data_IF_773960770175
#
_entry.id   IF_773960770175
#
_cell.length_a   1.000
_cell.length_b   1.000
_cell.length_c   1.000
_cell.angle_alpha   90.00
_cell.angle_beta   90.00
_cell.angle_gamma   90.00
#
_symmetry.space_group_name_H-M   'P 1'
#
loop_
_entity.id
_entity.type
_entity.pdbx_description
1 polymer ?
#
# COMPACT_ATOMS: atom_id res chain seq x y z
N UNK A 1 -35.30 54.83 48.07
CA UNK A 1 -34.13 55.01 48.78
C UNK A 1 -33.10 53.95 47.63
N UNK A 2 -32.10 54.93 47.75
CA UNK A 2 -30.90 55.23 46.84
C UNK A 2 -29.46 53.92 47.12
N UNK A 3 -29.13 52.85 46.17
CA UNK A 3 -27.67 52.81 46.04
C UNK A 3 -27.63 51.75 45.09
N UNK A 4 -27.57 51.58 44.18
CA UNK A 4 -25.81 52.21 43.55
C UNK A 4 -24.71 51.01 43.14
N UNK A 5 -24.47 50.34 41.67
CA UNK A 5 -23.50 49.69 41.21
C UNK A 5 -22.67 48.94 41.43
N UNK A 6 -21.48 48.30 40.55
CA UNK A 6 -20.60 47.08 39.96
C UNK A 6 -20.77 46.01 39.98
N UNK A 7 -20.50 45.43 38.92
CA UNK A 7 -19.59 45.31 37.66
C UNK A 7 -19.15 44.05 36.99
N UNK A 8 -18.78 43.80 35.95
CA UNK A 8 -17.58 42.93 34.88
C UNK A 8 -18.37 41.43 34.81
N UNK A 9 -18.41 41.64 33.28
CA UNK A 9 -17.80 40.52 32.61
C UNK A 9 -17.79 39.59 32.78
N UNK A 10 -17.46 38.51 31.59
CA UNK A 10 -16.77 37.18 31.01
C UNK A 10 -17.77 35.72 31.13
N UNK A 11 -17.95 34.95 30.21
CA UNK A 11 -17.43 34.98 29.25
C UNK A 11 -17.87 34.13 28.36
N UNK A 12 -18.39 33.85 27.20
CA UNK A 12 -18.53 32.58 26.19
C UNK A 12 -16.98 31.85 25.78
N UNK A 13 -16.66 31.32 26.23
CA UNK A 13 -15.03 30.43 25.80
C UNK A 13 -15.77 28.94 25.81
N UNK A 14 -16.75 28.57 24.98
CA UNK A 14 -16.24 27.26 24.54
C UNK A 14 -15.23 27.17 23.13
N UNK A 15 -14.05 27.09 23.84
CA UNK A 15 -12.49 26.91 23.18
C UNK A 15 -12.93 25.72 22.44
N UNK A 16 -13.35 25.09 21.65
CA UNK A 16 -13.47 24.17 20.81
C UNK A 16 -11.66 23.94 20.33
N UNK A 17 -10.94 22.93 21.15
CA UNK A 17 -9.74 22.55 20.99
C UNK A 17 -9.71 21.36 20.05
N UNK A 18 -10.09 21.70 18.52
CA UNK A 18 -9.78 21.14 17.74
C UNK A 18 -8.01 20.79 17.64
N UNK A 19 -7.38 19.73 18.07
CA UNK A 19 -6.38 19.87 18.01
C UNK A 19 -5.80 19.11 16.70
N UNK A 20 -5.68 19.57 15.46
CA UNK A 20 -5.30 19.83 14.58
C UNK A 20 -3.89 18.39 14.66
N UNK A 21 -3.56 17.46 14.76
CA UNK A 21 -2.21 16.36 15.16
C UNK A 21 -2.17 16.40 13.61
N UNK A 22 -1.00 16.92 12.87
CA UNK A 22 -0.50 16.73 12.00
C UNK A 22 -0.59 15.10 11.85
N UNK A 23 -0.85 14.30 10.91
CA UNK A 23 -0.61 13.55 10.47
C UNK A 23 1.11 13.11 9.70
N UNK A 24 1.58 12.03 10.15
CA UNK A 24 3.09 12.10 10.28
C UNK A 24 3.52 12.26 8.66
N UNK A 25 4.36 13.30 8.61
CA UNK A 25 4.46 13.78 7.13
C UNK A 25 5.13 12.85 6.20
N UNK A 26 6.30 11.46 6.84
CA UNK A 26 6.54 10.42 6.37
C UNK A 26 5.11 9.57 6.06
N UNK A 27 3.90 9.31 6.64
CA UNK A 27 2.93 8.61 6.03
C UNK A 27 2.46 8.91 4.51
N UNK A 28 2.34 10.55 4.73
CA UNK A 28 1.45 10.68 3.45
C UNK A 28 2.67 11.11 2.71
N UNK A 29 4.14 10.94 2.34
CA UNK A 29 4.97 11.35 1.42
C UNK A 29 5.06 9.73 1.00
N UNK A 30 4.92 8.57 1.44
CA UNK A 30 4.53 6.79 0.96
C UNK A 30 3.43 7.09 0.49
N UNK A 31 2.17 6.73 0.59
CA UNK A 31 0.98 7.04 0.27
C UNK A 31 1.31 7.41 -1.51
N UNK A 32 1.71 9.05 -1.09
CA UNK A 32 2.15 9.63 -2.39
C UNK A 32 3.09 9.14 -3.60
N UNK A 33 3.86 8.26 -3.00
CA UNK A 33 5.00 7.47 -3.87
C UNK A 33 4.24 6.34 -4.65
N UNK A 34 3.33 5.50 -3.49
CA UNK A 34 2.80 4.75 -4.26
C UNK A 34 2.07 5.01 -5.57
N UNK A 35 1.00 6.03 -4.92
CA UNK A 35 0.16 6.87 -6.55
C UNK A 35 1.03 7.26 -7.34
N UNK A 36 2.32 7.75 -7.22
CA UNK A 36 2.95 8.83 -8.06
C UNK A 36 3.68 7.20 -9.13
N UNK A 37 4.34 5.86 -8.31
CA UNK A 37 4.63 4.91 -9.27
C UNK A 37 3.60 4.24 -9.90
N UNK A 38 2.59 3.95 -9.32
CA UNK A 38 1.34 3.37 -9.80
C UNK A 38 0.78 4.30 -11.75
N UNK A 39 0.83 5.60 -11.18
CA UNK A 39 0.40 6.30 -11.92
C UNK A 39 1.78 6.41 -13.46
N UNK A 40 2.83 6.71 -12.81
CA UNK A 40 4.41 6.66 -13.50
C UNK A 40 4.20 5.00 -14.38
N UNK A 41 4.19 4.13 -14.22
CA UNK A 41 3.89 3.41 -14.99
C UNK A 41 2.28 2.77 -15.69
N UNK A 42 1.47 3.53 -15.24
CA UNK A 42 0.46 3.06 -16.42
C UNK A 42 0.98 4.24 -17.87
N UNK A 43 1.44 5.60 -17.22
CA UNK A 43 1.51 6.22 -18.23
C UNK A 43 3.12 5.89 -18.99
N UNK A 44 3.79 5.06 -18.73
CA UNK A 44 5.10 4.76 -19.11
C UNK A 44 4.89 3.40 -20.31
N UNK A 45 4.03 2.88 -20.12
CA UNK A 45 3.75 1.49 -20.39
C UNK A 45 2.23 1.26 -21.57
N UNK A 46 1.34 2.21 -21.25
CA UNK A 46 0.41 2.38 -22.09
C UNK A 46 0.33 1.63 -23.31
N UNK A 47 1.84 1.67 -24.49
CA UNK A 47 1.94 1.67 -25.38
C UNK A 47 2.58 0.38 -25.45
N UNK A 48 2.88 -0.29 -24.97
CA UNK A 48 3.10 -1.49 -24.70
C UNK A 48 2.03 -2.36 -23.97
N UNK A 49 0.76 -1.38 -23.41
CA UNK A 49 -0.38 -2.72 -23.08
C UNK A 49 -0.78 -2.64 -24.48
N UNK A 50 -1.24 -1.19 -24.92
CA UNK A 50 -1.69 -1.72 -26.51
C UNK A 50 -1.10 -2.60 -27.46
N UNK A 51 0.04 -2.69 -27.17
CA UNK A 51 0.65 -3.76 -28.09
C UNK A 51 0.47 -5.37 -27.17
N UNK A 52 0.36 -5.79 -25.81
CA UNK A 52 -0.27 -6.81 -25.38
C UNK A 52 -1.38 -7.04 -25.81
N UNK A 53 -2.37 -6.50 -25.77
CA UNK A 53 -3.95 -5.85 -26.14
C UNK A 53 -4.03 -6.21 -28.07
N UNK A 54 -3.13 -6.49 -28.77
CA UNK A 54 -2.93 -6.37 -30.16
C UNK A 54 -2.86 -7.60 -30.21
N UNK A 55 -1.74 -8.61 -29.25
CA UNK A 55 -1.23 -9.76 -29.48
C UNK A 55 0.01 -9.58 -30.35
N UNK A 56 0.32 -8.20 -30.21
CA UNK A 56 1.82 -8.12 -31.19
C UNK A 56 2.95 -8.22 -30.03
N UNK A 57 2.84 -8.50 -28.76
CA UNK A 57 3.60 -8.71 -28.07
C UNK A 57 3.29 -9.67 -26.75
N UNK A 58 4.31 -10.44 -26.30
CA UNK A 58 3.52 -10.88 -25.12
C UNK A 58 4.59 -10.72 -23.65
N UNK A 59 4.05 -10.85 -22.74
CA UNK A 59 4.46 -10.39 -21.59
C UNK A 59 5.00 -12.39 -20.52
N UNK A 60 6.22 -12.19 -20.40
CA UNK A 60 6.77 -13.47 -19.71
C UNK A 60 6.33 -13.30 -17.74
N UNK A 61 4.89 -13.91 -17.72
CA UNK A 61 4.49 -13.61 -16.60
C UNK A 61 5.01 -14.08 -15.58
N UNK A 62 5.29 -14.30 -14.56
CA UNK A 62 5.51 -15.36 -13.65
C UNK A 62 4.09 -16.17 -13.38
N UNK A 63 4.46 -17.16 -13.09
CA UNK A 63 3.41 -18.00 -12.71
C UNK A 63 3.17 -18.38 -10.43
N UNK A 64 2.28 -17.83 -10.14
CA UNK A 64 2.45 -18.21 -8.18
C UNK A 64 2.48 -19.56 -8.52
N UNK A 65 3.10 -19.38 -6.99
CA UNK A 65 2.97 -21.04 -5.96
C UNK A 65 1.95 -21.06 -5.72
N UNK A 66 1.27 -22.02 -5.60
CA UNK A 66 -0.67 -22.41 -4.83
C UNK A 66 0.20 -22.55 -3.20
N UNK A 67 -0.48 -21.90 -2.76
CA UNK A 67 -0.28 -21.68 -1.15
C UNK A 67 0.99 -20.46 -0.95
N UNK A 68 1.62 -21.53 0.26
CA UNK A 68 2.09 -20.55 0.77
C UNK A 68 4.13 -21.07 0.82
N UNK A 69 4.25 -22.32 0.41
CA UNK A 69 5.47 -22.25 0.40
C UNK A 69 6.69 -21.62 -0.60
N UNK A 70 6.21 -20.25 -1.11
CA UNK A 70 6.98 -19.32 -1.63
C UNK A 70 7.58 -18.47 -0.08
N UNK A 71 8.82 -17.70 -0.28
CA UNK A 71 9.24 -16.96 0.54
C UNK A 71 8.48 -15.54 0.48
N UNK A 72 7.74 -15.33 -0.56
CA UNK A 72 7.15 -13.94 -0.20
C UNK A 72 5.21 -14.38 -0.63
N UNK A 73 4.78 -13.67 0.24
CA UNK A 73 3.64 -13.65 0.83
C UNK A 73 2.23 -12.61 -0.39
N UNK A 74 1.67 -13.41 -1.16
CA UNK A 74 0.86 -12.16 -2.03
C UNK A 74 -0.29 -11.72 -1.55
N UNK A 75 -0.72 -10.59 -1.76
CA UNK A 75 -1.48 -9.59 -1.02
C UNK A 75 -2.63 -9.66 -1.55
N UNK A 76 -3.28 -10.22 -2.56
CA UNK A 76 -4.85 -10.95 -2.88
C UNK A 76 -4.84 -12.34 -2.76
N UNK A 77 -5.97 -12.95 -2.66
CA UNK A 77 -6.88 -13.81 -2.47
C UNK A 77 -6.82 -14.75 -4.36
N UNK A 78 -6.86 -16.04 -4.71
CA UNK A 78 -7.39 -16.54 -6.34
C UNK A 78 -8.60 -15.93 -6.86
N UNK A 79 -9.40 -15.26 -5.83
CA UNK A 79 -10.62 -14.77 -6.44
C UNK A 79 -10.67 -13.47 -6.32
N UNK A 80 -9.33 -12.66 -6.70
CA UNK A 80 -8.86 -11.44 -6.59
C UNK A 80 -9.14 -10.37 -5.77
N UNK A 81 -9.50 -10.87 -4.20
CA UNK A 81 -9.66 -9.93 -3.46
C UNK A 81 -8.46 -9.50 -2.04
N UNK A 82 -8.44 -8.57 -1.81
CA UNK A 82 -7.11 -8.47 -0.64
C UNK A 82 -7.27 -9.71 0.41
N UNK A 83 -6.39 -10.23 0.53
CA UNK A 83 -6.26 -11.48 1.81
C UNK A 83 -6.39 -10.58 3.25
N UNK A 84 -6.98 -11.55 4.14
CA UNK A 84 -7.25 -11.12 5.73
C UNK A 84 -5.68 -10.18 6.13
N UNK A 85 -4.57 -10.77 5.76
CA UNK A 85 -3.44 -9.72 6.24
C UNK A 85 -3.34 -8.73 5.52
N UNK A 86 -3.53 -8.48 4.01
CA UNK A 86 -3.68 -7.05 3.64
C UNK A 86 -4.24 -6.00 4.07
N UNK A 87 -5.83 -6.66 4.22
CA UNK A 87 -6.66 -5.69 4.90
C UNK A 87 -6.17 -5.46 6.06
N UNK A 88 -5.50 -6.37 7.29
CA UNK A 88 -5.22 -5.62 8.72
C UNK A 88 -3.93 -5.37 8.01
N UNK A 89 -3.04 -4.98 7.23
CA UNK A 89 -1.65 -4.42 7.30
C UNK A 89 -2.52 -2.91 6.90
N UNK A 90 -3.61 -2.74 5.94
CA UNK A 90 -4.23 -1.48 5.46
C UNK A 90 -5.06 -0.92 7.09
N UNK A 91 -5.80 -1.52 7.71
CA UNK A 91 -5.96 -1.00 8.88
C UNK A 91 -5.38 -1.01 9.87
N UNK A 92 -4.16 -1.57 10.32
CA UNK A 92 -2.80 -1.26 11.35
C UNK A 92 -2.21 -0.15 10.63
N UNK A 93 -2.35 0.73 9.64
CA UNK A 93 -2.05 2.14 9.12
C UNK A 93 -3.08 2.77 9.13
N UNK A 94 -4.03 2.72 9.09
CA UNK A 94 -4.70 3.69 9.43
C UNK A 94 -5.42 3.65 11.61
N UNK A 95 -5.37 2.46 12.00
CA UNK A 95 -5.51 2.80 13.06
C UNK A 95 -4.34 3.18 14.32
N UNK A 96 -3.06 3.39 13.61
CA UNK A 96 -1.84 3.80 13.82
C UNK A 96 -1.84 5.50 13.76
N UNK A 97 -2.78 5.84 13.25
CA UNK A 97 -3.07 7.31 12.54
C UNK A 97 -4.28 7.62 13.53
N UNK A 98 -5.42 6.78 13.39
CA UNK A 98 -6.75 7.03 14.39
C UNK A 98 -6.16 7.38 16.00
N UNK A 99 -5.02 6.81 16.24
CA UNK A 99 -4.66 7.40 17.56
C UNK A 99 -4.10 8.49 17.80
N UNK A 100 -4.01 9.30 16.25
CA UNK A 100 -4.17 10.53 16.40
C UNK A 100 -5.52 11.71 15.78
N UNK A 101 -6.56 10.92 14.78
CA UNK A 101 -7.01 11.53 14.07
C UNK A 101 -8.57 10.52 14.48
N UNK A 102 -9.51 11.30 15.19
CA UNK A 102 -11.12 11.17 15.57
C UNK A 102 -11.50 11.44 14.16
N UNK A 103 -12.26 10.77 13.89
CA UNK A 103 -13.54 10.49 12.69
C UNK A 103 -13.23 11.31 11.47
N UNK A 104 -14.16 10.41 10.99
CA UNK A 104 -14.81 10.91 9.04
C UNK A 104 -13.93 9.73 8.02
N UNK A 105 -15.22 9.18 7.28
CA UNK A 105 -14.59 9.08 5.76
C UNK A 105 -14.33 7.48 5.26
N UNK A 106 -15.60 6.49 5.65
CA UNK A 106 -15.49 5.33 5.04
C UNK A 106 -15.60 5.46 3.59
N UNK A 107 -14.99 4.75 2.64
CA UNK A 107 -15.22 4.61 1.06
C UNK A 107 -14.59 5.34 0.00
N UNK A 108 -13.50 4.70 -0.53
CA UNK A 108 -12.38 4.85 -2.08
C UNK A 108 -11.31 5.83 -1.33
N UNK A 109 -10.24 4.83 -0.68
CA UNK A 109 -9.56 5.54 0.18
C UNK A 109 -7.84 5.04 -0.15
N UNK A 110 -7.29 5.30 -1.22
CA UNK A 110 -6.22 5.37 -1.72
C UNK A 110 -6.09 6.90 -2.29
N UNK A 111 -7.20 7.09 -3.45
CA UNK A 111 -6.83 8.30 -4.44
C UNK A 111 -7.78 9.50 -3.15
N UNK A 112 -8.39 9.12 -2.17
CA UNK A 112 -9.08 10.56 -1.48
C UNK A 112 -8.65 9.75 0.57
N UNK A 113 -7.12 10.49 0.47
CA UNK A 113 -6.74 10.68 1.77
C UNK A 113 -7.03 9.67 2.95
N UNK A 114 -6.32 8.64 2.81
CA UNK A 114 -5.86 7.58 3.67
C UNK A 114 -4.05 7.65 3.79
N UNK A 115 -3.82 8.34 4.80
CA UNK A 115 -2.37 7.85 4.94
C UNK A 115 -1.74 6.75 5.29
N UNK A 116 -1.18 6.13 4.22
CA UNK A 116 -0.72 4.93 4.37
C UNK A 116 0.39 4.65 5.26
N UNK A 117 0.67 4.84 6.47
CA UNK A 117 1.36 5.45 7.25
C UNK A 117 1.18 4.76 8.57
N UNK A 118 1.65 3.63 9.09
CA UNK A 118 1.57 3.49 10.65
C UNK A 118 2.87 2.30 11.27
N UNK A 119 2.97 1.61 10.52
CA UNK A 119 3.94 0.90 11.04
C UNK A 119 5.55 0.08 10.70
N UNK A 120 6.24 1.32 9.56
CA UNK A 120 7.01 1.23 9.08
C UNK A 120 8.92 1.47 9.32
N UNK A 121 8.34 2.56 10.54
CA UNK A 121 9.60 3.12 11.58
C UNK A 121 10.02 2.34 11.89
N UNK A 122 11.20 1.58 11.33
CA UNK A 122 12.21 0.69 11.63
C UNK A 122 13.09 0.29 10.75
N UNK A 123 14.28 0.67 10.64
CA UNK A 123 15.66 0.31 10.06
C UNK A 123 16.75 -0.65 11.05
N UNK A 124 15.85 -2.15 11.17
CA UNK A 124 16.19 -3.23 12.14
C UNK A 124 17.14 -3.78 11.03
N UNK A 125 18.37 -3.61 10.96
CA UNK A 125 19.78 -4.27 10.42
C UNK A 125 19.39 -5.61 11.27
N UNK A 126 18.60 -6.72 10.98
CA UNK A 126 19.33 -7.62 11.27
C UNK A 126 18.11 -8.95 10.95
N UNK A 127 18.35 -10.18 10.39
CA UNK A 127 17.68 -11.17 10.22
C UNK A 127 16.83 -12.37 11.20
N UNK A 128 16.05 -11.06 12.53
CA UNK A 128 15.26 -11.89 13.37
C UNK A 128 14.75 -11.00 14.01
N UNK A 129 14.37 -9.57 13.84
CA UNK A 129 13.40 -8.86 14.56
C UNK A 129 12.10 -8.72 13.40
N UNK A 130 11.02 -9.50 13.40
CA UNK A 130 9.37 -9.32 13.29
C UNK A 130 9.46 -7.74 13.01
N UNK A 131 9.03 -7.35 11.92
CA UNK A 131 9.19 -5.19 11.78
C UNK A 131 7.77 -5.42 12.77
N UNK A 132 7.72 -4.33 13.27
CA UNK A 132 6.30 -4.46 13.62
C UNK A 132 5.05 -4.28 12.85
N UNK A 133 5.32 -3.86 12.03
CA UNK A 133 4.00 -3.78 10.60
C UNK A 133 3.56 -5.49 10.87
N UNK A 134 4.40 -6.37 10.51
CA UNK A 134 4.32 -7.50 10.60
C UNK A 134 3.56 -8.18 12.10
N UNK A 135 4.08 -7.47 13.19
CA UNK A 135 3.40 -7.57 14.66
C UNK A 135 1.76 -7.08 14.43
N UNK A 136 2.11 -6.14 14.09
CA UNK A 136 0.61 -5.35 14.41
C UNK A 136 -0.47 -6.39 12.95
N UNK A 137 -0.01 -6.87 12.13
CA UNK A 137 -0.63 -7.51 11.37
C UNK A 137 -1.62 -9.27 12.08
N UNK A 138 -0.33 -9.70 12.69
CA UNK A 138 -1.04 -10.75 13.56
C UNK A 138 0.90 -11.95 13.43
N UNK A 139 1.72 -11.33 12.87
CA UNK A 139 2.67 -12.10 12.65
C UNK A 139 2.61 -13.03 11.32
N UNK A 140 3.76 -13.34 11.08
CA UNK A 140 4.52 -14.43 9.73
C UNK A 140 3.32 -15.34 9.86
N UNK A 141 2.65 -16.28 10.95
CA UNK A 141 2.15 -17.12 10.77
C UNK A 141 0.94 -16.89 10.44
N UNK A 142 0.01 -15.85 10.90
CA UNK A 142 -1.22 -15.31 10.43
C UNK A 142 -0.55 -14.42 9.20
N UNK A 143 0.30 -14.29 8.55
CA UNK A 143 0.07 -13.89 7.10
C UNK A 143 0.10 -15.15 6.30
N UNK A 144 1.03 -16.45 6.46
CA UNK A 144 0.91 -17.07 5.81
C UNK A 144 -0.53 -18.18 6.03
N UNK A 145 -0.78 -17.97 7.06
CA UNK A 145 -2.28 -19.11 6.63
C UNK A 145 -3.04 -18.57 6.31
N UNK A 146 -3.09 -16.99 6.02
CA UNK A 146 -4.29 -16.17 4.91
C UNK A 146 -3.79 -15.90 3.57
N UNK A 147 -2.53 -16.46 3.21
CA UNK A 147 -2.09 -16.98 1.73
C UNK A 147 -2.28 -17.98 0.99
N UNK A 148 -3.16 -17.42 -0.10
CA UNK A 148 -3.43 -18.28 -0.94
C UNK A 148 -2.35 -18.42 -2.20
N UNK A 149 -1.35 -17.49 -2.72
CA UNK A 149 -0.43 -17.32 -3.53
C UNK A 149 0.78 -16.97 -2.93
N UNK A 150 1.90 -17.49 -3.41
CA UNK A 150 3.28 -16.78 -2.85
C UNK A 150 4.24 -17.20 -4.10
N UNK A 151 5.20 -16.23 -3.78
CA UNK A 151 6.37 -16.34 -4.83
C UNK A 151 8.06 -16.53 -4.27
N UNK A 152 8.97 -16.57 -4.88
CA UNK A 152 9.90 -17.06 -4.61
C UNK A 152 11.07 -15.78 -4.51
N UNK A 153 10.33 -14.73 -5.40
CA UNK A 153 10.92 -13.99 -5.81
C UNK A 153 10.16 -11.93 -5.47
N UNK A 154 10.63 -11.12 -5.41
CA UNK A 154 9.97 -10.05 -5.09
C UNK A 154 9.55 -9.08 -6.53
N UNK A 155 10.49 -9.26 -7.22
CA UNK A 155 10.43 -9.26 -9.07
C UNK A 155 9.12 -9.96 -9.34
N UNK A 156 9.33 -11.04 -9.25
CA UNK A 156 7.89 -12.21 -9.43
C UNK A 156 6.75 -11.78 -9.12
N UNK A 157 6.68 -11.58 -7.64
CA UNK A 157 5.92 -11.20 -7.15
C UNK A 157 5.15 -9.56 -7.82
N UNK A 158 6.10 -8.72 -7.96
CA UNK A 158 5.93 -7.59 -8.71
C UNK A 158 5.20 -7.50 -10.21
N UNK A 159 6.04 -8.40 -10.65
CA UNK A 159 5.84 -8.53 -12.24
C UNK A 159 4.07 -9.14 -12.26
N UNK A 160 3.82 -10.33 -11.46
CA UNK A 160 2.59 -11.10 -12.09
C UNK A 160 1.65 -9.42 -10.99
N UNK A 161 1.79 -9.01 -10.13
CA UNK A 161 1.10 -8.47 -9.35
C UNK A 161 0.44 -6.94 -10.64
N UNK A 162 1.31 -6.73 -11.23
CA UNK A 162 1.28 -5.58 -11.85
C UNK A 162 0.70 -6.29 -13.43
N UNK A 163 1.12 -7.18 -13.66
CA UNK A 163 0.46 -7.68 -14.95
C UNK A 163 -1.20 -8.20 -15.02
N UNK A 164 -1.39 -8.68 -13.50
CA UNK A 164 -2.84 -9.40 -13.64
C UNK A 164 -3.70 -8.12 -12.86
N UNK A 165 -3.71 -7.26 -12.00
CA UNK A 165 -4.23 -6.30 -10.97
C UNK A 165 -4.36 -4.99 -11.40
N UNK A 166 -3.42 -4.71 -12.32
CA UNK A 166 -3.23 -2.91 -12.54
C UNK A 166 -4.38 -2.75 -13.46
N UNK A 167 -4.64 -1.73 -12.62
CA UNK A 167 -6.02 -0.60 -13.14
C UNK A 167 -7.33 -1.32 -12.15
N UNK A 168 -7.37 -2.39 -11.40
CA UNK A 168 -8.05 -2.77 -10.35
C UNK A 168 -8.21 -1.74 -9.44
N UNK A 169 -9.87 -1.50 -8.69
CA UNK A 169 -10.00 -0.70 -7.91
C UNK A 169 -8.75 -0.87 -6.32
N UNK A 170 -8.29 -1.77 -6.16
CA UNK A 170 -7.50 -2.26 -4.75
C UNK A 170 -6.23 -2.36 -4.91
N UNK A 171 -5.60 -2.44 -6.70
CA UNK A 171 -4.25 -2.21 -6.85
C UNK A 171 -2.88 -1.57 -5.98
N UNK A 172 -3.59 -0.31 -5.78
CA UNK A 172 -2.77 0.51 -5.04
C UNK A 172 -2.73 0.13 -3.31
N UNK A 173 -3.95 -0.34 -2.85
CA UNK A 173 -4.15 -0.90 -1.46
C UNK A 173 -3.33 -2.34 -1.51
N UNK A 174 -3.49 -3.25 -2.57
CA UNK A 174 -2.57 -4.39 -2.51
C UNK A 174 -1.11 -4.14 -2.55
N UNK A 175 -0.52 -3.68 -3.01
CA UNK A 175 0.70 -3.24 -3.39
C UNK A 175 1.22 -2.29 -1.91
N UNK A 176 0.40 -1.28 -1.36
CA UNK A 176 0.87 -1.06 -0.22
C UNK A 176 0.78 -1.66 1.29
N UNK A 177 0.04 -3.04 0.49
CA UNK A 177 0.05 -3.63 2.28
C UNK A 177 1.72 -4.67 1.98
N UNK A 178 1.83 -4.60 0.35
CA UNK A 178 3.05 -5.74 0.42
C UNK A 178 4.39 -4.87 0.92
N UNK A 179 4.29 -3.96 0.41
CA UNK A 179 5.52 -3.00 0.73
C UNK A 179 5.62 -2.84 2.38
N UNK A 180 4.32 -2.93 2.91
CA UNK A 180 4.89 -2.65 4.34
C UNK A 180 5.35 -4.22 5.02
N UNK A 181 5.44 -5.72 4.29
CA UNK A 181 6.22 -6.64 4.57
C UNK A 181 7.25 -6.74 4.37
N UNK A 182 7.22 -6.07 2.78
CA UNK A 182 8.49 -6.17 2.27
C UNK A 182 8.86 -4.50 1.45
N UNK A 183 9.64 -4.01 2.50
CA UNK A 183 9.90 -2.63 2.14
C UNK A 183 10.82 -2.09 0.66
N UNK A 184 11.43 -3.36 0.58
CA UNK A 184 12.40 -3.37 -1.13
C UNK A 184 11.49 -3.12 -2.32
N UNK A 185 10.29 -3.49 -2.09
CA UNK A 185 9.37 -3.30 -3.09
C UNK A 185 9.17 -1.37 -3.38
N UNK A 186 10.15 -0.71 -2.64
CA UNK A 186 9.51 0.65 -2.27
C UNK A 186 10.19 1.00 -4.14
N UNK A 187 11.46 0.49 -4.11
CA UNK A 187 12.29 0.71 -5.23
C UNK A 187 12.41 -0.20 -6.32
N UNK A 188 12.13 -2.12 -5.64
CA UNK A 188 11.57 -2.80 -6.42
C UNK A 188 11.01 -3.30 -7.65
N UNK A 189 9.88 -2.42 -7.59
CA UNK A 189 8.28 -2.34 -8.10
C UNK A 189 8.55 -2.17 -9.52
N UNK A 190 8.93 -1.00 -9.38
CA UNK A 190 9.16 -0.45 -10.63
C UNK A 190 10.01 -0.95 -11.31
N UNK A 191 11.20 -1.36 -10.90
CA UNK A 191 12.32 -2.00 -11.59
C UNK A 191 12.13 -3.49 -11.93
N UNK A 192 11.54 -4.03 -11.56
CA UNK A 192 11.19 -5.09 -11.60
C UNK A 192 10.13 -5.32 -13.16
N UNK A 193 9.00 -4.46 -13.39
CA UNK A 193 7.86 -3.94 -14.14
C UNK A 193 8.95 -3.80 -15.47
N UNK A 194 9.94 -2.82 -14.79
CA UNK A 194 10.78 -1.94 -16.51
C UNK A 194 11.28 -3.30 -16.75
N UNK A 195 11.91 -3.84 -16.29
CA UNK A 195 12.79 -5.28 -17.39
C UNK A 195 12.24 -6.12 -17.79
N UNK A 196 10.58 -6.34 -17.28
CA UNK A 196 10.08 -7.40 -17.99
C UNK A 196 9.74 -6.89 -18.86
N UNK A 197 8.96 -5.78 -19.18
CA UNK A 197 8.57 -4.94 -20.27
C UNK A 197 9.58 -4.73 -21.61
N UNK A 198 10.68 -4.48 -21.44
CA UNK A 198 11.71 -4.41 -22.06
C UNK A 198 12.62 -5.77 -22.66
N UNK A 199 12.64 -6.63 -21.55
CA UNK A 199 12.47 -7.67 -22.09
C UNK A 199 11.56 -8.41 -23.25
N UNK A 200 10.31 -8.29 -23.00
CA UNK A 200 9.45 -8.29 -23.98
C UNK A 200 9.38 -7.48 -25.04
N UNK A 201 9.62 -6.27 -25.48
CA UNK A 201 9.98 -6.07 -26.43
C UNK A 201 11.23 -6.67 -27.23
N UNK A 202 12.30 -7.01 -26.23
CA UNK A 202 13.63 -7.43 -27.20
C UNK A 202 13.09 -8.76 -27.34
N UNK A 203 12.24 -9.97 -26.74
CA UNK A 203 12.01 -11.12 -27.59
C UNK A 203 11.24 -10.66 -29.00
N UNK A 204 9.81 -9.69 -28.56
CA UNK A 204 9.48 -9.80 -29.98
C UNK A 204 10.32 -8.59 -31.46
N UNK A 205 11.03 -7.99 -31.42
CA UNK A 205 12.28 -7.76 -32.23
C UNK A 205 12.83 -8.66 -32.86
N UNK A 206 13.21 -10.22 -32.15
CA UNK A 206 13.91 -10.97 -32.65
C UNK A 206 13.23 -11.87 -33.51
N UNK A 207 11.74 -12.08 -33.20
CA UNK A 207 10.67 -12.73 -34.07
C UNK A 207 10.84 -12.26 -35.44
#
# INVERSE_FOLDING_TARGET
MKKTIYGLLAGVWLVSSVVVYAADMNSIAKASMILSTVAGLADKYQDVQEMLNAGTLELDVPEPIEGNEGEFYFPYTESGYLTPWAEKALSAQVGAEVGGRAADSAVSSLASKVPLGGFLAGKAKSKAKETGAVVAIGGWDFIRENTELSFNSLDDLSVYMHSEFNGEADYEQALAAAMAIYPELERGHERAIDKAYKDARRKARQQ
#
